data_IF_263890479030
#
_entry.id   IF_263890479030
#
_cell.length_a   1.000
_cell.length_b   1.000
_cell.length_c   1.000
_cell.angle_alpha   90.00
_cell.angle_beta   90.00
_cell.angle_gamma   90.00
#
_symmetry.space_group_name_H-M   'P 1'
#
loop_
_entity.id
_entity.type
_entity.pdbx_description
1 polymer ?
#
# COMPACT_ATOMS: atom_id res chain seq x y z
N UNK A 1 -38.49 -11.22 53.46
CA UNK A 1 -38.69 -12.32 52.67
C UNK A 1 -37.92 -11.65 51.29
N UNK A 2 -36.64 -11.97 51.43
CA UNK A 2 -36.29 -12.90 50.62
C UNK A 2 -36.25 -13.19 49.28
N UNK A 3 -35.75 -13.37 48.42
CA UNK A 3 -34.30 -14.04 47.91
C UNK A 3 -33.76 -13.46 46.25
N UNK A 4 -32.85 -12.98 46.43
CA UNK A 4 -31.52 -13.53 45.92
C UNK A 4 -30.69 -14.25 44.73
N UNK A 5 -30.42 -13.71 43.69
CA UNK A 5 -29.24 -14.09 43.12
C UNK A 5 -28.31 -13.32 41.82
N UNK A 6 -27.68 -13.24 42.01
CA UNK A 6 -26.50 -12.24 41.15
C UNK A 6 -25.77 -12.89 40.02
N UNK A 7 -25.63 -12.17 38.49
CA UNK A 7 -24.53 -12.97 37.78
C UNK A 7 -23.66 -12.11 37.88
N UNK A 8 -22.58 -13.19 37.33
CA UNK A 8 -20.87 -13.45 37.41
C UNK A 8 -20.21 -12.33 36.64
N UNK A 9 -19.40 -11.93 36.05
CA UNK A 9 -18.47 -11.18 34.78
C UNK A 9 -17.90 -10.36 35.36
N UNK A 10 -16.27 -11.20 36.14
CA UNK A 10 -15.12 -11.31 35.31
C UNK A 10 -14.02 -10.07 35.76
N UNK A 11 -13.52 -9.68 36.38
CA UNK A 11 -12.26 -9.49 36.36
C UNK A 11 -11.63 -8.66 35.69
N UNK A 12 -10.72 -7.60 35.93
CA UNK A 12 -9.73 -6.65 35.04
C UNK A 12 -8.48 -7.21 35.44
N UNK A 13 -7.91 -7.61 34.53
CA UNK A 13 -6.45 -8.15 34.59
C UNK A 13 -5.47 -6.97 34.30
N UNK A 14 -4.76 -6.97 35.31
CA UNK A 14 -3.66 -5.56 34.93
C UNK A 14 -2.39 -6.06 34.07
N UNK A 15 -2.67 -5.74 33.15
CA UNK A 15 -1.48 -6.15 31.91
C UNK A 15 -0.60 -4.74 31.91
N UNK A 16 0.79 -4.98 32.46
CA UNK A 16 1.82 -4.37 32.96
C UNK A 16 2.11 -3.10 31.66
N UNK A 17 2.14 -1.67 31.52
CA UNK A 17 2.86 -1.29 30.09
C UNK A 17 4.10 -0.89 30.87
N UNK A 18 5.28 -1.68 30.15
CA UNK A 18 6.14 -1.90 29.58
C UNK A 18 7.23 -0.29 29.23
N UNK A 19 7.74 0.37 29.97
CA UNK A 19 8.20 1.91 29.54
C UNK A 19 9.35 1.64 28.42
N UNK A 20 9.24 2.42 27.68
CA UNK A 20 10.13 2.98 26.50
C UNK A 20 11.24 4.28 26.93
N UNK A 21 11.98 4.69 27.73
CA UNK A 21 12.24 5.48 28.59
C UNK A 21 13.27 6.61 27.33
N UNK A 22 12.83 7.77 27.03
CA UNK A 22 13.38 8.86 26.16
C UNK A 22 14.94 9.06 26.46
N UNK A 23 15.89 8.69 26.16
CA UNK A 23 17.28 9.21 26.08
C UNK A 23 17.06 10.32 25.80
N UNK A 24 17.52 11.46 26.12
CA UNK A 24 17.78 13.12 26.14
C UNK A 24 19.29 13.09 26.05
N UNK A 25 20.02 13.33 25.01
CA UNK A 25 21.22 14.26 25.65
C UNK A 25 21.65 15.65 24.34
N UNK A 26 22.11 16.27 25.02
CA UNK A 26 22.13 17.90 24.47
C UNK A 26 23.64 17.80 23.54
N UNK A 27 23.87 18.73 22.76
CA UNK A 27 25.09 19.41 21.81
C UNK A 27 25.54 20.08 22.59
N UNK A 28 26.86 19.98 22.78
CA UNK A 28 27.70 21.26 22.97
C UNK A 28 29.28 20.79 23.29
N UNK A 29 29.37 22.06 22.50
CA UNK A 29 31.08 22.20 22.20
C UNK A 29 31.56 22.56 22.86
N UNK A 30 33.46 21.80 23.12
CA UNK A 30 34.41 22.43 23.14
C UNK A 30 35.89 21.13 23.02
N UNK A 31 36.53 21.96 22.98
CA UNK A 31 38.10 21.58 22.17
C UNK A 31 39.19 20.77 23.36
N UNK A 32 39.82 20.05 22.58
CA UNK A 32 41.41 20.17 22.78
C UNK A 32 41.92 18.51 23.16
N UNK A 33 42.86 18.32 22.02
CA UNK A 33 43.78 17.03 21.70
C UNK A 33 44.53 16.37 22.87
N UNK A 34 45.27 15.35 22.92
CA UNK A 34 45.53 14.11 22.71
C UNK A 34 46.66 13.19 23.61
N UNK A 35 46.40 11.75 23.54
CA UNK A 35 46.77 10.90 24.33
C UNK A 35 46.73 9.01 23.71
N UNK A 36 47.57 8.43 23.44
CA UNK A 36 48.19 7.83 22.91
C UNK A 36 47.66 6.02 23.73
N UNK A 37 47.32 5.19 23.22
CA UNK A 37 46.79 3.88 23.80
C UNK A 37 46.40 3.38 22.44
N UNK A 38 47.04 2.23 22.06
CA UNK A 38 46.66 1.02 20.85
C UNK A 38 46.48 -0.36 21.81
N UNK A 39 45.04 -0.91 21.18
CA UNK A 39 45.16 -2.23 20.97
C UNK A 39 44.10 -2.75 20.30
N UNK A 40 44.36 -3.75 19.70
CA UNK A 40 43.38 -4.31 18.17
C UNK A 40 42.38 -5.01 18.61
N UNK A 41 40.90 -4.56 19.58
CA UNK A 41 39.89 -5.28 19.61
C UNK A 41 39.02 -5.60 18.43
N UNK A 42 39.42 -7.16 18.01
CA UNK A 42 38.26 -7.87 17.17
C UNK A 42 37.15 -7.21 16.27
N UNK A 43 37.81 -6.81 14.85
CA UNK A 43 36.97 -6.42 13.98
C UNK A 43 35.44 -7.63 14.11
N UNK A 44 34.65 -6.97 14.53
CA UNK A 44 33.31 -7.88 14.01
C UNK A 44 32.76 -7.18 13.00
N UNK A 45 32.43 -8.24 12.20
CA UNK A 45 32.38 -8.24 10.27
C UNK A 45 30.86 -7.73 10.50
N UNK A 46 30.42 -6.31 10.30
CA UNK A 46 29.06 -5.68 10.31
C UNK A 46 28.57 -6.88 9.36
N UNK A 47 27.14 -6.42 9.58
CA UNK A 47 26.24 -7.51 8.45
C UNK A 47 25.91 -6.45 8.02
N UNK A 48 25.89 -6.47 6.59
CA UNK A 48 25.08 -5.29 5.86
C UNK A 48 23.80 -5.72 5.17
N UNK A 49 22.91 -5.18 5.08
CA UNK A 49 21.69 -5.69 4.18
C UNK A 49 21.38 -4.51 3.06
N UNK A 50 21.19 -5.36 1.97
CA UNK A 50 20.60 -4.48 1.20
C UNK A 50 18.68 -4.18 0.93
N UNK A 51 18.99 -2.57 0.73
CA UNK A 51 17.47 -2.10 1.31
C UNK A 51 16.81 -1.74 -0.62
N UNK A 52 16.12 -2.48 -0.79
CA UNK A 52 15.13 -2.55 -2.44
C UNK A 52 14.50 -1.38 -2.15
N UNK A 53 14.49 -0.16 -1.38
CA UNK A 53 13.84 1.18 -1.95
C UNK A 53 14.80 2.00 -2.65
N UNK A 54 15.68 2.03 -1.92
CA UNK A 54 16.98 3.44 -1.85
C UNK A 54 17.72 2.37 -3.06
N UNK A 55 18.06 0.86 -3.33
CA UNK A 55 19.00 0.44 -3.91
C UNK A 55 20.78 0.57 -2.96
N UNK A 56 20.68 0.29 -1.76
CA UNK A 56 21.81 0.31 -1.23
C UNK A 56 21.79 -0.78 -0.40
N UNK A 57 23.26 -0.82 0.53
CA UNK A 57 23.79 -1.70 1.19
C UNK A 57 23.48 -0.85 2.84
N UNK A 58 22.99 -1.09 3.58
CA UNK A 58 23.19 -0.38 4.85
C UNK A 58 23.54 -1.95 6.12
N UNK A 59 24.03 -0.74 6.99
CA UNK A 59 24.31 -1.54 8.20
C UNK A 59 22.69 -2.22 8.77
N UNK A 60 23.47 -3.60 9.04
CA UNK A 60 21.80 -4.14 10.31
C UNK A 60 21.40 -3.01 11.08
N UNK A 61 21.99 -2.53 12.04
CA UNK A 61 21.82 -1.43 12.75
C UNK A 61 21.21 -0.12 12.48
N UNK A 62 21.13 0.38 10.73
CA UNK A 62 20.37 1.23 10.51
C UNK A 62 19.20 0.75 9.17
N UNK A 63 19.22 -0.83 9.54
CA UNK A 63 17.76 -1.06 9.15
C UNK A 63 16.69 -1.74 9.79
N UNK A 64 15.62 -1.84 9.71
CA UNK A 64 14.02 -1.71 10.17
C UNK A 64 13.65 -2.95 9.50
N UNK A 65 12.95 -4.36 10.71
CA UNK A 65 12.40 -5.00 10.00
C UNK A 65 10.70 -4.73 9.91
N UNK A 66 9.92 -5.44 9.24
CA UNK A 66 8.62 -4.96 9.37
C UNK A 66 7.79 -6.86 9.70
N UNK A 67 6.93 -6.24 11.17
CA UNK A 67 6.67 -7.51 12.00
C UNK A 67 5.59 -8.54 11.64
N UNK A 68 4.79 -7.67 10.55
CA UNK A 68 3.87 -9.09 10.08
C UNK A 68 4.62 -9.77 8.42
N UNK A 69 5.20 -9.13 7.57
CA UNK A 69 6.14 -9.96 6.71
C UNK A 69 7.62 -10.16 6.97
N UNK A 70 8.10 -9.79 7.99
CA UNK A 70 9.84 -9.76 8.07
C UNK A 70 10.70 -9.22 6.56
N UNK A 71 9.95 -8.43 6.11
CA UNK A 71 10.31 -7.63 5.15
C UNK A 71 11.44 -6.77 5.57
N UNK A 72 12.65 -6.22 5.47
CA UNK A 72 13.46 -5.70 5.61
C UNK A 72 14.26 -4.25 4.76
N UNK A 73 13.64 -3.40 5.12
CA UNK A 73 14.21 -1.76 4.51
C UNK A 73 15.09 -1.06 5.22
N UNK A 74 16.32 0.16 4.92
CA UNK A 74 16.83 0.63 5.19
C UNK A 74 15.76 1.91 6.54
N UNK A 75 16.22 2.45 7.48
CA UNK A 75 15.00 2.86 8.40
C UNK A 75 14.64 4.57 7.80
N UNK A 76 15.17 5.06 6.99
CA UNK A 76 14.96 6.32 6.27
C UNK A 76 14.09 6.26 5.15
N UNK A 77 14.03 5.10 4.30
CA UNK A 77 13.48 4.46 3.53
C UNK A 77 11.79 4.61 3.89
N UNK A 78 11.78 3.93 5.26
CA UNK A 78 10.55 3.36 5.68
C UNK A 78 9.68 4.55 6.28
N UNK A 79 10.82 5.62 6.98
CA UNK A 79 9.68 7.17 7.19
C UNK A 79 9.64 7.65 5.95
N UNK A 80 10.12 7.95 5.16
CA UNK A 80 9.97 8.52 4.23
C UNK A 80 8.38 7.81 3.62
N UNK A 81 8.26 6.66 3.17
CA UNK A 81 7.00 5.97 2.73
C UNK A 81 6.35 5.68 3.81
N UNK A 82 6.44 5.26 4.70
CA UNK A 82 5.17 5.77 6.12
C UNK A 82 3.99 7.16 6.02
N UNK A 83 5.19 8.17 6.01
CA UNK A 83 5.05 9.22 5.67
C UNK A 83 4.09 9.94 4.30
N UNK A 84 4.31 9.34 3.15
CA UNK A 84 3.87 9.19 2.08
C UNK A 84 2.53 8.49 1.74
N UNK A 85 2.62 7.85 2.48
CA UNK A 85 1.58 6.86 2.53
C UNK A 85 0.41 7.10 3.22
N UNK A 86 0.68 7.65 4.39
CA UNK A 86 -0.24 8.50 5.29
C UNK A 86 -0.78 9.51 4.40
N UNK A 87 0.26 10.68 4.20
CA UNK A 87 -0.46 11.18 3.65
C UNK A 87 -1.39 11.47 2.05
N UNK A 88 -0.86 10.28 1.31
CA UNK A 88 -1.81 10.42 0.46
C UNK A 88 -2.51 9.05 -0.05
N UNK A 89 -2.46 7.85 1.00
CA UNK A 89 -3.65 7.03 1.29
C UNK A 89 -4.85 7.36 1.71
N UNK A 90 -5.33 8.71 2.37
CA UNK A 90 -6.39 8.94 2.57
C UNK A 90 -7.39 8.19 3.73
N UNK A 91 -6.32 7.20 4.71
CA UNK A 91 -6.86 6.59 5.70
C UNK A 91 -6.63 5.10 5.23
N UNK A 92 -6.00 4.71 4.58
CA UNK A 92 -6.33 3.46 3.91
C UNK A 92 -5.12 2.85 4.49
N UNK A 93 -4.99 1.54 4.71
CA UNK A 93 -4.19 0.38 5.63
C UNK A 93 -2.76 0.45 4.55
N UNK A 94 -1.89 0.73 5.78
CA UNK A 94 -0.86 1.46 4.60
C UNK A 94 0.14 -0.46 4.70
N UNK A 95 0.59 -0.61 3.63
CA UNK A 95 1.21 -2.17 3.23
C UNK A 95 2.83 -2.23 2.81
N UNK A 96 3.21 -3.14 3.14
CA UNK A 96 4.39 -3.09 2.66
C UNK A 96 5.12 -2.74 1.57
N UNK A 97 6.34 -2.09 1.03
CA UNK A 97 6.84 -1.25 0.15
C UNK A 97 6.60 -2.84 -0.76
N UNK A 98 7.44 -3.67 -0.50
CA UNK A 98 7.81 -4.69 -1.50
C UNK A 98 6.77 -5.41 -2.07
N UNK A 99 6.70 -5.46 -3.42
CA UNK A 99 5.46 -5.68 -4.18
C UNK A 99 5.56 -7.32 -4.58
N UNK A 100 6.68 -7.96 -4.24
CA UNK A 100 7.00 -9.40 -4.28
C UNK A 100 6.69 -9.57 -2.81
N UNK A 101 6.14 -8.94 -2.01
CA UNK A 101 6.03 -9.64 -0.52
C UNK A 101 4.65 -10.73 -0.70
N UNK A 102 5.12 -11.84 -0.30
CA UNK A 102 4.38 -13.35 -0.14
C UNK A 102 2.89 -12.75 0.87
N UNK A 103 3.29 -11.88 1.81
CA UNK A 103 2.44 -11.61 3.13
C UNK A 103 1.62 -10.25 2.75
N UNK A 104 0.54 -10.02 2.31
CA UNK A 104 -0.01 -8.60 1.85
C UNK A 104 0.93 -7.90 2.77
N UNK A 105 0.59 -7.79 3.99
CA UNK A 105 2.18 -7.21 5.23
C UNK A 105 1.04 -5.52 5.11
N UNK A 106 0.39 -5.67 6.19
CA UNK A 106 -0.41 -4.79 6.26
C UNK A 106 0.38 -4.26 7.68
N UNK A 107 1.01 -2.89 7.42
CA UNK A 107 1.96 -2.38 9.42
C UNK A 107 0.80 -1.63 9.95
N UNK A 108 0.95 -2.46 11.27
CA UNK A 108 0.56 -2.00 12.18
C UNK A 108 0.20 -0.53 12.88
N UNK A 109 -0.41 -0.29 14.03
CA UNK A 109 -0.27 1.07 14.21
C UNK A 109 1.06 1.27 14.93
N UNK A 110 1.21 0.47 15.70
CA UNK A 110 2.63 0.55 16.51
C UNK A 110 3.75 0.47 15.39
N UNK A 111 4.14 -0.50 14.44
CA UNK A 111 4.92 0.27 13.66
C UNK A 111 4.73 1.10 12.66
N UNK A 112 3.60 1.83 12.45
CA UNK A 112 3.43 3.31 11.86
C UNK A 112 3.62 4.39 12.70
N UNK A 113 3.64 4.23 14.08
CA UNK A 113 3.87 5.47 14.98
C UNK A 113 5.75 5.15 15.26
N UNK A 114 6.33 3.88 14.53
CA UNK A 114 7.93 4.17 14.60
C UNK A 114 8.33 4.60 14.16
N UNK A 115 7.52 5.05 12.68
CA UNK A 115 8.23 5.72 11.15
C UNK A 115 7.76 7.00 11.08
N UNK A 116 6.91 7.48 12.00
CA UNK A 116 5.74 9.10 11.88
C UNK A 116 5.74 9.47 12.82
N UNK A 117 5.90 11.17 12.59
CA UNK A 117 5.66 12.09 13.82
C UNK A 117 3.73 11.88 14.68
N UNK A 118 3.90 12.12 15.94
CA UNK A 118 2.84 11.99 16.76
C UNK A 118 1.49 12.66 15.84
N UNK A 119 1.88 13.90 15.25
CA UNK A 119 0.60 14.36 14.58
C UNK A 119 0.57 13.56 12.84
N UNK A 120 1.54 12.88 12.51
CA UNK A 120 0.69 12.36 11.39
C UNK A 120 0.20 10.90 11.85
N UNK A 121 0.75 10.36 12.53
CA UNK A 121 -0.17 9.58 13.47
C UNK A 121 -1.71 9.51 13.62
N UNK A 122 -1.60 10.86 14.05
CA UNK A 122 -3.15 11.33 14.40
C UNK A 122 -3.74 11.62 13.23
N UNK A 123 -3.05 12.31 12.45
CA UNK A 123 -3.69 12.25 11.38
C UNK A 123 -4.33 10.90 10.12
N UNK A 124 -3.38 10.00 10.30
CA UNK A 124 -3.82 8.33 10.37
C UNK A 124 -5.26 8.17 11.17
N UNK A 125 -4.87 7.81 12.27
CA UNK A 125 -5.68 7.48 12.96
C UNK A 125 -7.41 8.18 12.79
N UNK A 126 -7.14 9.33 12.34
CA UNK A 126 -8.33 10.47 12.24
C UNK A 126 -8.90 9.85 10.63
N UNK A 127 -8.14 9.46 9.76
CA UNK A 127 -8.55 9.77 8.78
C UNK A 127 -9.60 7.73 8.17
N UNK A 128 -8.24 7.10 8.86
CA UNK A 128 -8.63 5.90 8.93
C UNK A 128 -10.03 5.20 9.49
N UNK A 129 -10.84 6.24 10.77
CA UNK A 129 -11.58 6.24 10.99
C UNK A 129 -12.75 6.94 10.41
N UNK A 130 -12.94 8.06 9.44
CA UNK A 130 -13.28 8.77 8.79
C UNK A 130 -14.09 8.01 7.50
N UNK A 131 -12.40 6.67 6.74
CA UNK A 131 -12.97 6.04 5.94
C UNK A 131 -13.76 4.80 6.33
N UNK A 132 -13.43 4.56 7.71
CA UNK A 132 -14.59 3.44 8.07
C UNK A 132 -15.89 3.72 8.39
N UNK A 133 -16.26 5.12 8.52
CA UNK A 133 -17.34 5.63 8.73
C UNK A 133 -18.13 5.57 7.42
N UNK A 134 -17.12 6.21 6.09
CA UNK A 134 -17.74 6.10 4.45
C UNK A 134 -17.86 4.82 4.17
N UNK A 135 -17.07 3.27 4.63
CA UNK A 135 -16.94 2.32 3.96
C UNK A 135 -18.32 1.50 4.40
N UNK A 136 -19.07 1.72 5.96
CA UNK A 136 -19.98 1.17 6.61
C UNK A 136 -21.31 1.84 6.08
N UNK A 137 -21.81 0.77 5.41
CA UNK A 137 -23.37 1.14 5.39
C UNK A 137 -24.04 1.29 6.51
N UNK A 138 -23.67 0.92 7.57
CA UNK A 138 -24.58 0.64 8.85
C UNK A 138 -24.12 2.22 9.33
N UNK A 139 -23.53 3.50 8.84
CA UNK A 139 -23.08 4.82 9.99
C UNK A 139 -23.04 5.73 8.94
N UNK A 140 -23.09 6.36 9.43
CA UNK A 140 -23.49 8.03 8.91
C UNK A 140 -23.41 8.91 10.01
N UNK A 141 -22.60 10.03 8.79
CA UNK A 141 -22.27 11.47 10.02
C UNK A 141 -23.24 12.07 9.96
N UNK A 142 -23.44 12.50 11.17
CA UNK A 142 -24.67 13.57 11.38
C UNK A 142 -24.54 14.86 10.56
N UNK A 143 -25.51 15.54 9.63
CA UNK A 143 -25.24 16.59 8.57
C UNK A 143 -25.53 18.00 9.23
N UNK A 144 -25.06 18.04 11.23
CA UNK A 144 -24.94 19.23 11.70
C UNK A 144 -23.45 19.41 11.89
N UNK A 145 -23.42 20.58 11.35
CA UNK A 145 -21.41 21.21 11.19
C UNK A 145 -20.67 21.15 12.53
N UNK A 146 -21.33 21.38 13.17
CA UNK A 146 -20.75 21.59 14.93
C UNK A 146 -20.66 20.21 15.54
N UNK A 147 -21.73 19.05 15.10
CA UNK A 147 -22.10 18.01 15.86
C UNK A 147 -21.20 17.34 15.20
N UNK A 148 -20.80 16.54 13.90
CA UNK A 148 -19.57 15.51 14.02
C UNK A 148 -19.86 14.46 14.47
N UNK A 149 -20.64 13.84 15.05
CA UNK A 149 -21.06 12.89 15.59
C UNK A 149 -21.23 11.83 14.61
N UNK A 150 -20.59 10.64 14.77
CA UNK A 150 -21.27 9.20 13.97
C UNK A 150 -22.42 8.67 14.48
N UNK A 151 -23.58 8.40 13.58
CA UNK A 151 -24.63 7.60 13.85
C UNK A 151 -25.08 6.70 13.25
N UNK A 152 -25.62 5.74 13.96
CA UNK A 152 -25.66 4.05 13.33
C UNK A 152 -27.49 4.15 12.79
N UNK A 153 -26.93 3.46 11.36
CA UNK A 153 -28.24 3.46 10.56
C UNK A 153 -29.08 2.05 10.77
N UNK A 154 -30.10 2.16 11.06
CA UNK A 154 -30.82 0.81 11.46
C UNK A 154 -30.75 -0.25 10.08
N UNK A 155 -31.02 -1.23 9.90
CA UNK A 155 -31.20 -2.40 9.15
C UNK A 155 -32.42 -2.22 8.59
N UNK A 156 -32.53 -1.54 7.11
CA UNK A 156 -33.65 -1.14 6.35
C UNK A 156 -33.62 -1.82 4.86
N UNK A 157 -35.34 -2.14 4.54
CA UNK A 157 -35.37 -2.91 3.53
C UNK A 157 -34.68 -2.47 2.30
N UNK A 158 -34.05 -3.31 1.33
CA UNK A 158 -32.90 -2.75 0.55
C UNK A 158 -33.08 -1.62 0.05
N UNK A 159 -32.91 -0.72 0.24
CA UNK A 159 -32.39 0.78 -0.55
C UNK A 159 -33.53 1.97 -0.14
N UNK A 160 -34.00 1.90 0.96
CA UNK A 160 -35.28 2.76 1.10
C UNK A 160 -34.88 3.54 2.36
N UNK A 161 -34.65 4.79 2.42
CA UNK A 161 -34.32 5.77 3.53
C UNK A 161 -34.68 5.59 4.58
N UNK A 162 -34.15 5.66 5.71
CA UNK A 162 -34.92 5.52 6.96
C UNK A 162 -34.55 7.21 7.40
N UNK A 163 -35.31 7.12 8.54
CA UNK A 163 -34.62 8.05 10.12
C UNK A 163 -33.70 7.92 10.82
N UNK A 164 -32.42 8.59 10.87
CA UNK A 164 -31.89 8.28 11.97
C UNK A 164 -31.35 9.56 13.38
N UNK A 165 -31.94 9.02 14.05
CA UNK A 165 -31.68 9.75 15.37
C UNK A 165 -29.67 10.51 15.48
N UNK A 166 -29.39 11.74 15.84
CA UNK A 166 -28.05 11.71 16.34
C UNK A 166 -28.13 11.48 17.87
N UNK A 167 -27.71 11.02 18.35
CA UNK A 167 -26.96 10.53 19.92
C UNK A 167 -26.29 11.99 20.45
N UNK A 168 -26.26 13.02 19.93
CA UNK A 168 -25.02 13.85 20.29
C UNK A 168 -25.91 15.58 20.53
N UNK A 169 -26.63 15.35 19.16
CA UNK A 169 -27.58 17.28 18.94
C UNK A 169 -29.20 16.96 18.81
N UNK A 170 -29.33 15.62 18.89
CA UNK A 170 -30.85 15.06 19.10
C UNK A 170 -31.39 15.28 17.70
N UNK A 171 -30.92 15.78 16.71
CA UNK A 171 -31.22 16.11 15.44
C UNK A 171 -32.01 15.15 14.50
N UNK A 172 -32.67 14.82 13.31
CA UNK A 172 -33.25 12.91 13.01
C UNK A 172 -33.21 13.71 11.79
N UNK A 173 -32.74 13.02 10.72
CA UNK A 173 -32.07 13.44 9.45
C UNK A 173 -32.43 11.79 8.41
N UNK A 174 -32.43 12.02 7.40
CA UNK A 174 -32.74 10.93 6.55
C UNK A 174 -31.24 9.94 6.28
N UNK A 175 -31.06 8.65 6.26
CA UNK A 175 -29.99 8.31 5.83
C UNK A 175 -29.32 8.43 4.35
N UNK A 176 -30.44 8.57 3.58
CA UNK A 176 -29.81 8.95 1.81
C UNK A 176 -29.28 10.10 1.93
N UNK A 177 -30.60 11.22 1.97
CA UNK A 177 -30.28 12.81 1.23
C UNK A 177 -29.84 13.18 2.22
N UNK A 178 -29.80 13.11 3.41
CA UNK A 178 -29.09 13.59 4.34
C UNK A 178 -29.45 14.88 4.95
N UNK A 179 -30.88 14.98 4.44
CA UNK A 179 -31.99 16.47 4.67
C UNK A 179 -32.50 15.99 5.85
N UNK A 180 -33.42 17.14 6.54
CA UNK A 180 -34.05 16.75 7.87
C UNK A 180 -35.20 15.66 7.65
N UNK A 181 -35.28 14.68 8.64
CA UNK A 181 -36.45 13.90 8.54
C UNK A 181 -37.76 14.27 8.72
N UNK A 182 -39.08 14.08 8.46
CA UNK A 182 -40.62 14.08 8.41
C UNK A 182 -41.36 13.42 7.74
N UNK A 183 -42.72 13.57 8.65
CA UNK A 183 -43.69 11.63 8.13
C UNK A 183 -43.78 12.38 6.70
N UNK A 184 -43.60 11.41 6.10
CA UNK A 184 -43.82 11.09 4.68
C UNK A 184 -42.71 11.49 3.84
N UNK A 185 -41.88 12.06 4.65
CA UNK A 185 -40.50 12.34 3.49
C UNK A 185 -40.20 11.18 2.56
N UNK A 186 -40.14 11.91 1.39
CA UNK A 186 -39.17 11.74 0.21
C UNK A 186 -38.21 12.30 -0.56
N UNK A 187 -37.17 11.70 -0.07
CA UNK A 187 -36.04 12.08 -0.61
C UNK A 187 -35.96 12.91 -1.76
N UNK A 188 -35.56 13.81 -2.00
CA UNK A 188 -35.30 15.01 -3.67
C UNK A 188 -34.26 13.68 -4.35
N UNK A 189 -34.84 13.96 -5.36
CA UNK A 189 -34.46 12.72 -6.51
C UNK A 189 -32.74 12.91 -6.50
N UNK A 190 -31.82 12.40 -6.36
CA UNK A 190 -30.47 12.16 -6.09
C UNK A 190 -29.99 13.00 -7.25
N UNK A 191 -29.73 14.87 -7.18
CA UNK A 191 -28.86 15.72 -8.08
C UNK A 191 -27.68 15.43 -7.20
N UNK A 192 -26.55 14.45 -7.39
CA UNK A 192 -24.95 14.87 -7.15
C UNK A 192 -24.97 15.91 -6.91
N UNK A 193 -24.67 16.52 -5.87
CA UNK A 193 -24.00 18.13 -5.53
C UNK A 193 -23.72 18.65 -6.87
N UNK A 194 -24.33 19.25 -7.65
CA UNK A 194 -24.17 20.16 -8.31
C UNK A 194 -22.86 21.46 -8.24
N UNK A 195 -21.26 20.90 -8.29
CA UNK A 195 -20.49 22.37 -7.90
C UNK A 195 -21.29 23.99 -8.09
N UNK A 196 -21.12 24.20 -5.97
CA UNK A 196 -21.57 25.66 -5.95
C UNK A 196 -20.57 26.67 -6.88
N UNK A 197 -20.49 27.04 -8.34
CA UNK A 197 -20.17 27.88 -9.23
C UNK A 197 -21.45 28.76 -9.60
N UNK A 198 -21.14 29.59 -9.26
CA UNK A 198 -21.73 30.77 -9.51
C UNK A 198 -21.65 31.38 -10.88
N UNK A 199 -23.10 30.62 -11.38
CA UNK A 199 -23.41 31.10 -12.94
C UNK A 199 -25.02 30.80 -12.81
N UNK A 200 -25.74 31.92 -12.41
CA UNK A 200 -27.21 31.96 -13.09
C UNK A 200 -26.98 31.86 -14.63
N UNK A 201 -27.90 30.95 -14.72
CA UNK A 201 -28.72 30.62 -16.10
C UNK A 201 -27.65 29.43 -17.40
N UNK A 202 -28.44 28.23 -16.79
CA UNK A 202 -28.60 28.24 -18.47
C UNK A 202 -29.74 26.71 -18.10
N UNK A 203 -31.38 26.53 -18.07
CA UNK A 203 -31.82 25.24 -17.91
C UNK A 203 -31.53 24.61 -19.47
N UNK A 204 -31.66 23.19 -19.13
CA UNK A 204 -31.55 22.21 -20.49
C UNK A 204 -30.24 21.90 -20.91
N UNK A 205 -29.84 20.78 -20.35
CA UNK A 205 -28.85 19.58 -21.34
C UNK A 205 -28.94 18.15 -20.96
N UNK A 206 -29.07 17.78 -21.63
CA UNK A 206 -29.13 16.37 -21.67
C UNK A 206 -27.45 15.85 -22.36
N UNK A 207 -26.90 16.21 -21.81
CA UNK A 207 -24.90 15.45 -22.13
C UNK A 207 -24.70 14.30 -21.54
N UNK A 208 -24.49 13.56 -22.20
CA UNK A 208 -24.07 12.34 -21.95
C UNK A 208 -22.56 12.37 -20.87
N UNK A 209 -23.26 11.94 -19.66
CA UNK A 209 -22.54 11.92 -18.29
C UNK A 209 -21.16 11.15 -18.64
N UNK A 210 -20.93 10.49 -19.77
CA UNK A 210 -19.85 9.66 -20.11
C UNK A 210 -18.65 10.22 -20.04
N UNK A 211 -18.83 11.94 -20.45
CA UNK A 211 -17.57 12.14 -20.75
C UNK A 211 -17.10 13.22 -19.99
N UNK A 212 -17.62 13.69 -18.39
CA UNK A 212 -16.91 14.10 -17.45
C UNK A 212 -15.66 13.86 -16.94
N UNK A 213 -14.54 14.70 -16.46
CA UNK A 213 -13.66 14.31 -16.35
C UNK A 213 -13.06 14.08 -14.63
N UNK A 214 -14.22 14.08 -14.25
CA UNK A 214 -14.61 13.60 -12.63
C UNK A 214 -15.62 12.99 -12.07
N UNK A 215 -15.76 11.49 -11.67
CA UNK A 215 -16.91 10.79 -11.31
C UNK A 215 -16.79 10.52 -9.68
N UNK A 216 -18.07 10.07 -9.49
CA UNK A 216 -17.53 9.66 -8.04
C UNK A 216 -17.26 7.76 -8.07
N UNK A 217 -16.69 7.01 -6.91
CA UNK A 217 -16.82 5.51 -6.85
C UNK A 217 -18.41 5.65 -6.43
N UNK A 218 -18.96 4.29 -7.20
CA UNK A 218 -20.10 3.30 -7.14
C UNK A 218 -19.92 3.24 -5.43
N UNK A 219 -18.57 2.56 -4.91
CA UNK A 219 -18.86 2.19 -3.52
C UNK A 219 -18.87 2.83 -2.48
N UNK A 220 -17.88 3.87 -2.56
CA UNK A 220 -17.39 4.85 -1.34
C UNK A 220 -17.91 6.54 -1.43
N UNK A 221 -18.07 7.02 -3.38
CA UNK A 221 -18.70 8.11 -3.36
C UNK A 221 -17.28 8.85 -3.44
N UNK A 222 -16.16 8.81 -3.23
CA UNK A 222 -14.90 9.56 -3.62
C UNK A 222 -15.41 10.41 -4.97
N UNK A 223 -14.77 11.22 -5.09
CA UNK A 223 -14.78 11.57 -6.15
C UNK A 223 -13.15 11.37 -6.80
N UNK A 224 -13.56 11.36 -7.87
CA UNK A 224 -12.35 10.43 -8.66
C UNK A 224 -11.82 11.08 -9.76
N UNK A 225 -10.87 11.57 -10.16
CA UNK A 225 -10.63 12.54 -11.80
C UNK A 225 -10.25 11.16 -12.92
N UNK A 226 -10.31 10.98 -14.04
CA UNK A 226 -10.10 10.06 -15.06
C UNK A 226 -8.67 11.14 -15.92
N UNK A 227 -7.54 10.76 -15.64
CA UNK A 227 -6.49 10.92 -16.14
C UNK A 227 -6.15 10.35 -17.41
N UNK A 228 -7.05 10.19 -18.37
CA UNK A 228 -7.21 9.83 -20.06
C UNK A 228 -6.56 8.05 -19.71
N UNK A 229 -6.47 7.44 -20.67
CA UNK A 229 -6.61 6.22 -20.92
C UNK A 229 -7.35 5.35 -20.76
N UNK A 230 -6.80 4.00 -19.86
CA UNK A 230 -7.75 2.88 -19.61
C UNK A 230 -9.25 3.16 -18.58
N UNK A 231 -10.37 2.67 -19.15
CA UNK A 231 -11.71 3.00 -17.99
C UNK A 231 -11.91 2.29 -17.67
N UNK A 232 -11.12 1.08 -16.91
CA UNK A 232 -11.39 0.52 -15.75
C UNK A 232 -10.29 1.30 -14.71
N UNK A 233 -11.25 1.73 -13.95
CA UNK A 233 -10.36 2.42 -13.07
C UNK A 233 -10.78 1.48 -11.30
N UNK A 234 -9.37 2.08 -10.77
CA UNK A 234 -9.25 1.43 -9.37
C UNK A 234 -9.59 2.42 -8.53
N UNK A 235 -10.26 2.75 -7.48
CA UNK A 235 -10.61 3.63 -6.31
C UNK A 235 -9.44 3.51 -5.38
N UNK A 236 -8.65 4.47 -5.36
CA UNK A 236 -7.56 4.59 -4.49
C UNK A 236 -8.26 4.25 -2.77
N UNK A 237 -9.58 4.67 -2.60
CA UNK A 237 -10.21 4.54 -1.06
C UNK A 237 -10.12 3.25 -0.72
N UNK A 238 -11.81 2.60 -1.68
CA UNK A 238 -12.09 1.41 -1.68
C UNK A 238 -11.39 0.13 -2.09
N UNK A 239 -10.54 0.70 -2.80
CA UNK A 239 -9.87 -0.39 -3.76
C UNK A 239 -10.79 -1.68 -4.69
N UNK A 240 -12.06 -0.57 -4.84
CA UNK A 240 -12.64 -1.51 -5.98
C UNK A 240 -12.58 -1.10 -7.05
N UNK A 241 -12.47 -2.17 -8.16
CA UNK A 241 -12.30 -1.74 -9.88
C UNK A 241 -13.40 -1.57 -10.33
N UNK A 242 -13.80 -0.51 -11.05
CA UNK A 242 -15.04 -0.57 -11.93
C UNK A 242 -14.92 0.33 -13.35
N UNK A 243 -15.85 0.14 -14.18
CA UNK A 243 -16.27 1.32 -15.51
C UNK A 243 -16.00 2.39 -15.19
N UNK A 244 -15.80 3.04 -15.68
CA UNK A 244 -15.41 4.95 -16.16
C UNK A 244 -16.97 4.91 -16.61
N UNK A 245 -17.44 4.72 -17.40
CA UNK A 245 -18.67 4.91 -18.47
C UNK A 245 -20.02 4.55 -18.03
N UNK A 246 -20.06 3.36 -16.84
CA UNK A 246 -20.95 2.75 -16.86
C UNK A 246 -21.28 2.51 -14.80
N UNK A 247 -20.27 2.63 -14.37
CA UNK A 247 -19.94 2.29 -13.24
C UNK A 247 -20.44 1.04 -12.34
N UNK A 248 -20.07 -0.10 -13.64
CA UNK A 248 -19.94 -1.68 -13.12
C UNK A 248 -18.97 -1.79 -11.99
N UNK A 249 -19.38 -2.36 -11.05
CA UNK A 249 -18.48 -3.49 -10.41
C UNK A 249 -17.52 -4.15 -11.26
N UNK A 250 -16.58 -4.15 -11.40
CA UNK A 250 -15.22 -5.17 -12.14
C UNK A 250 -14.24 -5.80 -11.25
N UNK A 251 -14.45 -5.90 -10.21
CA UNK A 251 -13.60 -6.83 -8.97
C UNK A 251 -13.71 -8.17 -9.06
N UNK A 252 -14.50 -8.48 -10.13
CA UNK A 252 -14.11 -10.17 -10.56
C UNK A 252 -13.59 -10.26 -11.85
N UNK A 253 -13.84 -9.42 -12.75
CA UNK A 253 -13.59 -8.98 -14.30
C UNK A 253 -11.79 -8.97 -14.83
N UNK A 254 -11.24 -9.73 -14.25
CA UNK A 254 -9.64 -10.16 -14.25
C UNK A 254 -9.58 -10.17 -15.66
N UNK A 255 -10.63 -10.75 -16.59
CA UNK A 255 -10.45 -10.82 -18.46
C UNK A 255 -10.97 -9.66 -18.91
N UNK A 256 -11.37 -8.88 -18.26
CA UNK A 256 -11.96 -7.42 -18.82
C UNK A 256 -12.78 -8.12 -20.24
N UNK A 257 -13.44 -8.70 -19.67
CA UNK A 257 -15.16 -9.16 -20.65
C UNK A 257 -15.92 -8.29 -20.96
N UNK A 258 -16.16 -7.11 -19.54
CA UNK A 258 -17.10 -6.02 -19.90
C UNK A 258 -17.12 -5.43 -20.63
N UNK A 259 -15.68 -5.16 -21.26
CA UNK A 259 -15.51 -4.58 -22.33
C UNK A 259 -15.54 -5.11 -24.16
N UNK A 260 -16.12 -6.62 -24.18
CA UNK A 260 -15.97 -7.35 -25.41
C UNK A 260 -17.10 -7.11 -25.44
N UNK A 261 -18.49 -6.75 -24.52
CA UNK A 261 -20.08 -6.61 -25.38
C UNK A 261 -20.27 -5.70 -24.80
N UNK A 262 -21.81 -5.04 -25.23
CA UNK A 262 -22.66 -4.53 -24.60
C UNK A 262 -22.57 -2.58 -24.57
N UNK A 263 -22.92 -1.47 -24.03
CA UNK A 263 -22.46 -0.38 -24.28
C UNK A 263 -21.14 0.23 -23.88
N UNK A 264 -19.94 -1.00 -23.24
CA UNK A 264 -19.14 -0.38 -23.02
C UNK A 264 -18.08 -0.84 -23.72
N UNK A 265 -18.50 -1.66 -24.64
CA UNK A 265 -17.89 -2.67 -25.75
C UNK A 265 -16.51 -1.74 -26.22
N UNK A 266 -15.49 -1.75 -26.58
CA UNK A 266 -14.14 -1.31 -27.30
C UNK A 266 -13.98 0.32 -26.58
N UNK A 267 -14.38 -0.19 -25.32
CA UNK A 267 -14.42 1.60 -24.55
C UNK A 267 -13.03 1.77 -23.72
N UNK A 268 -12.22 0.41 -23.84
CA UNK A 268 -11.37 -0.12 -22.45
C UNK A 268 -10.05 1.48 -22.88
N UNK A 269 -10.02 1.85 -23.52
CA UNK A 269 -9.00 3.13 -24.47
C UNK A 269 -7.17 2.30 -24.65
N UNK A 270 -7.46 0.99 -24.70
CA UNK A 270 -6.05 0.70 -25.34
C UNK A 270 -6.10 -0.88 -26.11
N UNK A 271 -5.56 -1.03 -26.58
CA UNK A 271 -5.70 -2.23 -27.19
C UNK A 271 -4.96 -3.80 -26.47
N UNK A 272 -6.36 -4.78 -26.26
CA UNK A 272 -6.07 -5.93 -25.08
C UNK A 272 -4.53 -6.69 -26.03
N UNK A 273 -4.13 -7.01 -27.28
CA UNK A 273 -3.28 -7.35 -27.52
C UNK A 273 -1.97 -7.44 -26.96
N UNK A 274 -1.42 -6.55 -26.88
CA UNK A 274 -0.13 -5.93 -25.72
C UNK A 274 -0.22 -6.38 -24.72
N UNK A 275 -1.40 -6.75 -24.07
CA UNK A 275 -1.34 -7.70 -22.77
C UNK A 275 -1.42 -8.95 -22.63
N UNK A 276 -2.55 -9.60 -23.43
CA UNK A 276 -2.31 -10.94 -23.86
C UNK A 276 -0.92 -11.38 -24.89
N UNK A 277 -0.40 -10.84 -25.48
CA UNK A 277 1.39 -10.87 -25.94
C UNK A 277 2.00 -11.07 -25.05
N UNK A 278 2.13 -9.77 -24.21
CA UNK A 278 2.76 -10.27 -22.77
C UNK A 278 3.08 -10.72 -22.25
N UNK A 279 1.74 -11.41 -21.31
CA UNK A 279 1.23 -13.32 -20.84
C UNK A 279 1.86 -14.08 -22.08
N UNK A 280 1.42 -14.30 -22.76
CA UNK A 280 2.11 -15.27 -23.63
C UNK A 280 3.59 -15.27 -23.86
N UNK A 281 4.38 -14.05 -24.18
CA UNK A 281 5.73 -14.03 -24.36
C UNK A 281 6.13 -14.45 -22.94
N UNK A 282 5.53 -14.44 -21.75
CA UNK A 282 6.34 -14.21 -20.27
C UNK A 282 6.28 -15.85 -20.15
N UNK A 283 5.22 -16.59 -20.76
CA UNK A 283 4.68 -17.97 -20.58
C UNK A 283 5.54 -18.80 -21.94
N UNK A 284 5.57 -18.04 -22.88
CA UNK A 284 6.86 -18.69 -23.81
C UNK A 284 8.04 -18.72 -23.30
N UNK A 285 9.03 -17.34 -22.89
CA UNK A 285 10.08 -17.47 -22.37
C UNK A 285 10.55 -18.72 -21.06
N UNK A 286 9.42 -18.53 -20.49
CA UNK A 286 9.91 -19.39 -19.36
C UNK A 286 9.61 -20.96 -19.21
N UNK A 287 8.84 -21.61 -20.00
CA UNK A 287 8.67 -22.20 -20.82
C UNK A 287 10.17 -22.70 -22.10
N UNK A 288 10.08 -22.10 -22.41
CA UNK A 288 11.72 -22.15 -23.16
C UNK A 288 13.00 -22.19 -22.20
N UNK A 289 13.24 -21.56 -21.28
CA UNK A 289 14.68 -21.65 -20.16
C UNK A 289 14.44 -22.91 -19.83
N UNK A 290 12.95 -22.99 -19.37
CA UNK A 290 12.86 -24.79 -18.40
C UNK A 290 13.27 -26.11 -19.69
N UNK A 291 12.66 -25.75 -21.27
CA UNK A 291 13.17 -27.20 -21.80
C UNK A 291 14.72 -26.78 -22.24
N UNK A 292 15.00 -25.65 -22.23
CA UNK A 292 16.48 -25.67 -22.25
C UNK A 292 17.39 -26.06 -21.22
N UNK A 293 16.96 -25.61 -20.15
CA UNK A 293 17.81 -26.21 -19.20
C UNK A 293 17.70 -27.68 -18.53
N UNK A 294 16.58 -28.29 -18.91
CA UNK A 294 15.79 -29.57 -19.13
C UNK A 294 16.93 -30.73 -20.32
N UNK A 295 17.54 -30.42 -21.53
CA UNK A 295 17.83 -30.57 -22.20
C UNK A 295 20.02 -30.37 -22.00
N UNK A 296 19.70 -28.86 -21.72
CA UNK A 296 21.56 -29.13 -21.73
C UNK A 296 22.04 -29.40 -20.48
N UNK A 297 21.12 -29.63 -19.40
CA UNK A 297 21.92 -30.42 -17.76
C UNK A 297 22.44 -31.83 -18.20
N UNK A 298 21.44 -32.42 -19.07
CA UNK A 298 21.96 -34.16 -19.49
C UNK A 298 23.65 -33.64 -19.78
N UNK A 299 23.45 -33.09 -21.20
CA UNK A 299 24.87 -32.99 -21.71
C UNK A 299 25.61 -32.30 -21.36
N UNK A 300 25.96 -31.33 -20.42
CA UNK A 300 26.90 -30.68 -19.44
C UNK A 300 27.22 -31.53 -18.51
N UNK A 301 26.65 -32.84 -17.91
CA UNK A 301 26.83 -33.74 -16.81
C UNK A 301 28.03 -34.65 -17.57
N UNK A 302 27.52 -35.03 -19.26
CA UNK A 302 28.38 -36.22 -19.53
C UNK A 302 29.35 -35.36 -20.33
N UNK A 303 29.86 -33.96 -20.43
CA UNK A 303 30.73 -33.38 -20.66
C UNK A 303 31.98 -33.15 -19.59
N UNK A 304 31.03 -33.12 -18.62
CA UNK A 304 32.22 -32.69 -17.28
C UNK A 304 33.28 -33.06 -17.09
N UNK A 305 33.18 -34.72 -17.27
CA UNK A 305 34.49 -35.32 -16.99
C UNK A 305 35.95 -34.96 -18.31
N UNK A 306 35.73 -34.58 -19.09
CA UNK A 306 36.18 -33.83 -20.57
C UNK A 306 36.66 -32.59 -19.95
N UNK A 307 35.70 -31.65 -19.87
CA UNK A 307 36.25 -30.20 -18.90
C UNK A 307 36.89 -30.45 -17.93
N UNK A 308 37.06 -30.68 -17.03
CA UNK A 308 37.60 -31.27 -15.54
C UNK A 308 38.92 -31.86 -15.94
N UNK A 309 38.85 -32.64 -17.41
CA UNK A 309 40.07 -33.50 -17.50
C UNK A 309 40.96 -32.41 -18.51
N UNK A 310 40.29 -31.41 -19.38
CA UNK A 310 41.07 -30.34 -19.62
C UNK A 310 41.59 -29.07 -19.46
N UNK A 311 40.65 -28.75 -18.23
CA UNK A 311 40.93 -27.53 -16.99
C UNK A 311 42.10 -28.17 -16.15
N UNK A 312 42.27 -29.67 -16.16
CA UNK A 312 43.31 -30.09 -15.12
C UNK A 312 44.56 -30.40 -15.80
N UNK A 313 44.59 -29.92 -16.69
CA UNK A 313 45.90 -30.20 -17.20
C UNK A 313 47.41 -29.74 -17.11
N UNK A 314 48.00 -30.05 -16.06
CA UNK A 314 49.53 -28.92 -15.80
C UNK A 314 50.21 -28.38 -17.04
N UNK A 315 50.37 -27.14 -17.64
CA UNK A 315 50.88 -26.53 -18.40
C UNK A 315 52.95 -27.38 -17.71
N UNK A 316 53.55 -28.40 -17.85
CA UNK A 316 54.43 -29.10 -17.57
C UNK A 316 55.14 -28.10 -18.99
N UNK A 317 56.20 -26.64 -19.14
CA UNK A 317 57.18 -27.04 -19.63
C UNK A 317 57.62 -25.91 -20.30
N UNK A 318 58.29 -24.68 -20.25
CA UNK A 318 59.17 -24.87 -20.64
C UNK A 318 60.17 -23.52 -19.57
N UNK A 319 61.00 -23.73 -19.22
CA UNK A 319 62.70 -23.17 -18.63
C UNK A 319 63.12 -22.18 -19.51
N UNK A 320 63.00 -21.13 -19.35
CA UNK A 320 64.39 -19.95 -20.14
C UNK A 320 65.18 -19.79 -18.96
N UNK A 321 66.09 -20.20 -19.25
CA UNK A 321 67.46 -19.67 -18.42
C UNK A 321 68.15 -18.36 -18.71
N UNK A 322 67.79 -17.34 -17.24
CA UNK A 322 68.37 -16.58 -17.66
C UNK A 322 70.01 -16.60 -17.45
N UNK A 323 70.73 -16.52 -18.11
CA UNK A 323 72.05 -16.12 -18.45
C UNK A 323 72.80 -14.83 -17.40
N UNK A 324 73.54 -15.30 -16.73
CA UNK A 324 74.00 -14.18 -15.80
C UNK A 324 75.60 -13.56 -16.86
N UNK A 325 75.74 -12.76 -16.97
CA UNK A 325 76.92 -11.53 -17.20
C UNK A 325 77.24 -10.29 -16.34
N UNK A 326 78.62 -10.76 -16.32
CA UNK A 326 79.38 -9.69 -14.72
C UNK A 326 79.76 -8.50 -16.02
N UNK A 327 80.03 -7.57 -15.22
CA UNK A 327 80.65 -6.12 -15.28
C UNK A 327 81.93 -6.46 -16.10
N UNK A 328 82.07 -5.17 -16.71
CA UNK A 328 83.17 -4.02 -16.09
C UNK A 328 82.94 -2.97 -16.55
N UNK A 329 83.94 -2.04 -15.92
CA UNK A 329 84.56 -0.55 -14.98
C UNK A 329 84.37 0.13 -16.88
N UNK A 330 83.64 1.50 -16.86
CA UNK A 330 84.80 2.77 -16.89
C UNK A 330 83.50 3.57 -16.31
#
# INVERSE_FOLDING_TARGET
MADSSPAQGQSQDKGSMASCSPAQDQCSMADSSPAQGQSPSSAKSEVMVYCKLCLIEHPKASTSTLHTCNCVFCTMCLKQYVQLAIREGGGGPVTCPDMACQRTGVLLNSEIACFASADQVELYQRLKFERGVQLDPSRVWCPVLECQAVCSVGPSSEGQPTSVPCPACHATFCSACRGPWQDGHACPEHQPMRSSSLTSQSRRRSCSDSDLPIKQCPICGVYIERNQGCAQMLCKSCKHTFCWYCLQNLDGDIFLRHYDKGPCRNKLGHSRASVMWNRTQVVGILVGVSVIVLVTSPLLLLASPCILCCVWKPCRGSKKRRKKKDLPQL
#
